data_IF_265683032923
#
_entry.id   IF_265683032923
#
_cell.length_a   1.000
_cell.length_b   1.000
_cell.length_c   1.000
_cell.angle_alpha   90.00
_cell.angle_beta   90.00
_cell.angle_gamma   90.00
#
_symmetry.space_group_name_H-M   'P 1'
#
loop_
_entity.id
_entity.type
_entity.pdbx_description
1 polymer ?
#
# COMPACT_ATOMS: atom_id res chain seq x y z
N UNK A 1 -13.63 -16.04 -12.90
CA UNK A 1 -12.93 -15.36 -14.20
C UNK A 1 -11.57 -14.85 -13.03
N UNK A 2 -10.71 -15.44 -12.77
CA UNK A 2 -9.45 -15.39 -12.07
C UNK A 2 -8.81 -13.91 -12.45
N UNK A 3 -8.67 -13.15 -11.88
CA UNK A 3 -7.44 -11.94 -12.17
C UNK A 3 -6.07 -11.77 -11.49
N UNK A 4 -5.39 -12.34 -12.48
CA UNK A 4 -3.68 -12.52 -11.66
C UNK A 4 -3.66 -11.17 -11.11
N UNK A 5 -2.47 -11.23 -10.50
CA UNK A 5 -1.80 -9.95 -10.00
C UNK A 5 -1.16 -9.45 -10.78
N UNK A 6 -1.07 -9.09 -11.54
CA UNK A 6 -0.65 -8.29 -12.52
C UNK A 6 1.21 -7.48 -12.03
N UNK A 7 0.99 -7.64 -10.90
CA UNK A 7 2.70 -7.40 -10.29
C UNK A 7 3.74 -8.92 -10.00
N UNK A 8 2.86 -9.77 -10.53
CA UNK A 8 4.00 -11.46 -10.09
C UNK A 8 4.56 -11.49 -11.13
N UNK A 9 4.76 -10.56 -12.21
CA UNK A 9 5.34 -10.76 -13.49
C UNK A 9 6.46 -9.78 -13.47
N UNK A 10 6.50 -8.64 -12.49
CA UNK A 10 7.22 -7.42 -12.88
C UNK A 10 8.73 -7.92 -12.12
N UNK A 11 9.30 -8.65 -12.95
CA UNK A 11 11.02 -8.47 -12.51
C UNK A 11 10.86 -7.52 -11.98
N UNK A 12 12.42 -7.14 -10.77
CA UNK A 12 12.35 -5.82 -10.55
C UNK A 12 13.36 -4.88 -11.51
N UNK A 13 12.47 -4.66 -12.05
CA UNK A 13 13.41 -3.10 -13.09
C UNK A 13 14.14 -2.47 -12.48
N UNK A 14 15.59 -2.73 -12.63
CA UNK A 14 16.23 -1.85 -11.89
C UNK A 14 16.36 -0.74 -11.66
N UNK A 15 16.11 -0.45 -10.30
CA UNK A 15 15.99 0.96 -9.61
C UNK A 15 16.77 2.23 -9.87
N UNK A 16 16.65 3.06 -10.97
CA UNK A 16 17.47 3.74 -11.47
C UNK A 16 16.79 4.92 -11.36
N UNK A 17 17.37 6.21 -10.37
CA UNK A 17 16.85 7.25 -9.88
C UNK A 17 15.57 7.41 -8.88
N UNK A 18 16.49 6.92 -7.44
CA UNK A 18 16.20 7.41 -5.91
C UNK A 18 16.53 8.57 -5.81
N UNK A 19 14.65 9.59 -6.06
CA UNK A 19 14.95 10.95 -5.87
C UNK A 19 14.50 11.26 -4.68
N UNK A 20 14.77 12.08 -4.17
CA UNK A 20 14.65 12.52 -2.50
C UNK A 20 13.14 13.51 -2.83
N UNK A 21 12.04 13.15 -2.66
CA UNK A 21 10.83 13.70 -2.87
C UNK A 21 10.82 14.58 -1.24
N UNK A 22 10.62 15.82 -1.53
CA UNK A 22 9.91 16.07 0.33
C UNK A 22 8.69 15.96 0.16
N UNK A 23 8.38 15.39 1.10
CA UNK A 23 6.58 14.64 1.03
C UNK A 23 6.10 15.96 1.19
N UNK A 24 6.39 17.25 1.62
CA UNK A 24 5.34 18.20 1.56
C UNK A 24 5.00 18.83 0.10
N UNK A 25 5.94 18.25 -1.24
CA UNK A 25 5.40 18.92 -2.13
C UNK A 25 4.58 17.64 -3.15
N UNK A 26 4.72 16.67 -2.62
CA UNK A 26 4.46 15.10 -3.18
C UNK A 26 2.89 14.69 -2.48
N UNK A 27 1.47 15.26 -3.17
CA UNK A 27 0.56 14.44 -2.78
C UNK A 27 0.19 13.14 -2.58
N UNK A 28 1.65 12.13 -3.11
CA UNK A 28 1.27 10.43 -3.77
C UNK A 28 2.21 10.77 -2.48
N UNK A 29 3.40 10.95 -1.87
CA UNK A 29 4.00 10.56 -0.62
C UNK A 29 3.29 10.47 0.55
N UNK A 30 2.82 12.18 0.80
CA UNK A 30 1.89 12.20 1.66
C UNK A 30 0.45 10.90 1.89
N UNK A 31 -0.02 10.78 0.84
CA UNK A 31 -1.03 9.74 0.72
C UNK A 31 -0.15 8.40 1.22
N UNK A 32 0.80 8.22 0.70
CA UNK A 32 1.52 7.07 0.92
C UNK A 32 1.86 6.77 2.69
N UNK A 33 2.27 7.82 3.11
CA UNK A 33 2.46 8.03 4.36
C UNK A 33 1.08 7.78 5.50
N UNK A 34 0.52 8.63 5.05
CA UNK A 34 -0.79 8.37 5.99
C UNK A 34 -1.76 7.11 6.06
N UNK A 35 -1.70 6.42 4.59
CA UNK A 35 -2.19 4.86 4.76
C UNK A 35 -0.61 4.37 5.61
N UNK A 36 0.45 4.20 5.44
CA UNK A 36 1.34 3.60 6.73
C UNK A 36 1.41 3.59 7.97
N UNK A 37 1.05 4.91 8.17
CA UNK A 37 0.30 4.84 9.32
C UNK A 37 -0.68 4.69 9.68
N UNK A 38 -1.70 4.48 9.42
CA UNK A 38 -3.22 4.03 9.69
C UNK A 38 -3.25 2.72 10.10
N UNK A 39 -2.10 2.25 9.26
CA UNK A 39 -2.04 0.05 8.98
C UNK A 39 -0.69 -0.10 10.77
N UNK A 40 0.15 0.72 10.92
CA UNK A 40 0.86 1.36 11.83
C UNK A 40 -0.15 1.23 13.06
N UNK A 41 -0.52 1.77 13.10
CA UNK A 41 -1.37 2.05 14.59
C UNK A 41 -2.61 0.92 14.71
N UNK A 42 -3.07 0.88 13.99
CA UNK A 42 -3.71 -0.44 13.88
C UNK A 42 -3.15 -1.78 13.96
N UNK A 43 -2.18 -1.98 13.37
CA UNK A 43 -1.37 -3.13 14.11
C UNK A 43 -0.75 -3.20 15.03
N UNK A 44 -0.63 -2.19 15.88
CA UNK A 44 -0.28 -2.00 17.34
C UNK A 44 -1.52 -1.86 18.16
N UNK A 45 -2.58 -2.45 17.90
CA UNK A 45 -4.09 -2.15 18.35
C UNK A 45 -4.46 -1.67 18.93
N UNK A 46 -4.43 -0.02 18.29
CA UNK A 46 -5.20 1.49 18.17
C UNK A 46 -6.28 1.00 17.54
N UNK A 47 -7.66 0.40 18.09
CA UNK A 47 -8.61 0.26 17.83
C UNK A 47 -9.63 1.71 16.80
N UNK A 48 -9.23 2.47 17.20
CA UNK A 48 -9.70 3.83 16.79
C UNK A 48 -9.11 3.78 15.27
N UNK A 49 -8.26 2.87 14.53
CA UNK A 49 -7.65 2.96 13.10
C UNK A 49 -8.42 1.87 12.48
N UNK A 50 -9.20 0.63 13.53
CA UNK A 50 -9.58 -0.56 12.56
C UNK A 50 -10.74 -0.44 11.28
N UNK A 51 -11.54 0.71 11.46
CA UNK A 51 -12.17 1.12 10.37
C UNK A 51 -11.77 1.75 9.38
N UNK A 52 -10.59 2.39 9.15
CA UNK A 52 -9.51 2.92 8.09
C UNK A 52 -9.12 1.96 7.70
N UNK A 53 -8.11 1.22 8.37
CA UNK A 53 -7.18 0.08 8.10
C UNK A 53 -7.70 -0.76 7.12
N UNK A 54 -9.31 -0.74 7.75
CA UNK A 54 -9.87 -1.96 7.04
C UNK A 54 -10.20 -1.68 5.36
N UNK A 55 -10.43 -0.45 4.90
CA UNK A 55 -10.80 0.36 4.00
C UNK A 55 -9.94 0.27 3.18
N UNK A 56 -8.10 0.67 3.90
CA UNK A 56 -6.81 0.55 2.92
C UNK A 56 -6.91 -0.64 2.34
N UNK A 57 -6.46 -1.70 3.62
CA UNK A 57 -6.85 -3.11 2.96
C UNK A 57 -8.28 -3.79 1.29
N UNK A 58 -9.09 -2.80 1.25
CA UNK A 58 -9.93 -3.24 0.64
C UNK A 58 -9.41 -3.19 -0.78
N UNK A 59 -8.47 -1.59 -1.06
CA UNK A 59 -7.85 -1.58 -2.06
C UNK A 59 -6.69 -1.71 -2.57
N UNK A 60 -6.24 -2.81 -1.60
CA UNK A 60 -4.83 -3.44 -1.66
C UNK A 60 -5.15 -4.81 -2.29
N UNK A 61 -4.09 -5.18 -3.09
CA UNK A 61 -4.17 -6.83 -3.09
C UNK A 61 -3.74 -7.78 -2.45
N UNK A 62 -4.31 -8.63 -2.68
CA UNK A 62 -3.95 -10.10 -1.69
C UNK A 62 -3.90 -11.26 -2.19
N UNK A 63 -2.32 -11.67 -1.66
CA UNK A 63 -1.66 -13.13 -2.23
C UNK A 63 -2.33 -14.33 -1.90
N UNK A 64 -2.35 -15.61 -2.70
CA UNK A 64 -2.82 -16.51 -2.03
C UNK A 64 -2.52 -17.00 -1.14
N UNK A 65 -1.78 -16.58 -0.18
CA UNK A 65 -0.94 -17.30 1.24
C UNK A 65 -1.80 -15.53 2.31
N UNK A 66 -2.72 -14.75 2.20
CA UNK A 66 -3.20 -13.76 2.73
C UNK A 66 -2.35 -12.12 2.79
N UNK A 67 -1.06 -12.34 2.13
CA UNK A 67 -0.51 -11.12 2.41
C UNK A 67 -0.84 -9.71 1.30
N UNK A 68 -0.65 -8.90 1.99
CA UNK A 68 -1.06 -7.51 1.34
C UNK A 68 -0.35 -6.79 0.62
N UNK A 69 -0.70 -6.80 -1.00
CA UNK A 69 0.32 -6.31 -1.43
C UNK A 69 0.07 -4.82 -2.37
N UNK A 70 0.87 -3.98 -2.51
CA UNK A 70 0.26 -3.22 -3.33
C UNK A 70 -0.93 -2.51 -3.49
N UNK A 71 -1.22 -1.67 -4.30
CA UNK A 71 -2.51 -0.82 -4.63
C UNK A 71 -3.41 -1.73 -5.81
N UNK A 72 -4.77 -1.67 -5.66
CA UNK A 72 -5.62 -1.74 -7.29
C UNK A 72 -5.69 -0.31 -7.80
N UNK A 73 -5.59 -0.55 -8.82
CA UNK A 73 -5.45 0.58 -9.72
C UNK A 73 -7.25 1.02 -9.72
N UNK A 74 -7.53 2.15 -9.54
CA UNK A 74 -8.53 2.70 -9.23
C UNK A 74 -9.37 2.93 -10.94
#
# INVERSE_FOLDING_TARGET
MRLRNPISGVRTSRVAGIEFVDSMDSSQVQAADMAAFILSRHANGDGRFGGMARRLRESMWVSEDGEWHGWKEI
#
